data_IF_589384016930
#
_entry.id   IF_589384016930
#
_cell.length_a   1.000
_cell.length_b   1.000
_cell.length_c   1.000
_cell.angle_alpha   90.00
_cell.angle_beta   90.00
_cell.angle_gamma   90.00
#
_symmetry.space_group_name_H-M   'P 1'
#
loop_
_entity.id
_entity.type
_entity.pdbx_description
1 polymer ?
#
# COMPACT_ATOMS: atom_id res chain seq x y z
N UNK A 1 3.17 4.99 -29.65
CA UNK A 1 4.57 4.73 -29.59
C UNK A 1 5.05 4.15 -28.43
N UNK A 2 5.82 3.27 -28.69
CA UNK A 2 6.00 2.22 -27.63
C UNK A 2 7.75 2.63 -27.27
N UNK A 3 8.19 3.17 -26.50
CA UNK A 3 9.86 3.23 -25.87
C UNK A 3 10.01 1.84 -25.68
N UNK A 4 11.02 1.56 -26.63
CA UNK A 4 11.89 0.29 -26.61
C UNK A 4 13.31 0.50 -25.58
N UNK A 5 13.25 2.10 -25.30
CA UNK A 5 14.93 1.51 -24.55
C UNK A 5 14.28 0.96 -23.29
N UNK A 6 15.64 0.58 -22.50
CA UNK A 6 15.52 -0.45 -21.67
C UNK A 6 15.62 0.27 -20.10
N UNK A 7 14.83 -0.17 -19.58
CA UNK A 7 14.72 0.74 -18.03
C UNK A 7 16.04 0.77 -17.90
N UNK A 8 16.87 2.07 -17.27
CA UNK A 8 17.86 2.31 -16.99
C UNK A 8 17.60 2.67 -14.95
N UNK A 9 17.73 1.70 -14.27
CA UNK A 9 17.73 2.08 -12.79
C UNK A 9 18.30 3.68 -12.49
N UNK A 10 17.36 4.58 -11.94
CA UNK A 10 17.99 5.74 -11.13
C UNK A 10 19.19 5.04 -10.36
N UNK A 11 20.05 5.81 -9.90
CA UNK A 11 21.36 5.28 -9.27
C UNK A 11 20.21 5.89 -7.71
N UNK A 12 20.72 4.97 -6.38
CA UNK A 12 20.43 5.00 -5.52
C UNK A 12 21.41 6.11 -4.79
N UNK A 13 21.10 7.65 -4.36
CA UNK A 13 21.99 8.40 -3.70
C UNK A 13 22.83 8.19 -2.86
N UNK A 14 23.79 8.76 -2.66
CA UNK A 14 24.49 8.72 -1.13
C UNK A 14 24.14 8.73 -0.47
N UNK A 15 22.77 8.82 0.12
CA UNK A 15 21.88 8.88 1.34
C UNK A 15 21.41 7.45 1.40
N UNK A 16 21.26 6.63 0.84
CA UNK A 16 20.34 5.39 0.32
C UNK A 16 21.38 4.13 0.83
N UNK A 17 22.55 4.60 1.02
CA UNK A 17 23.54 3.38 1.56
C UNK A 17 23.92 3.85 3.00
N UNK A 18 24.14 3.19 3.37
CA UNK A 18 24.53 3.34 5.50
C UNK A 18 26.30 3.64 5.60
N UNK A 19 26.37 4.71 5.34
CA UNK A 19 27.65 4.89 6.02
C UNK A 19 28.38 3.91 7.27
N UNK A 20 29.74 3.40 7.27
CA UNK A 20 29.95 2.76 8.09
C UNK A 20 29.76 2.73 9.55
N UNK A 21 29.41 1.84 10.08
CA UNK A 21 29.94 1.54 11.95
C UNK A 21 28.87 2.21 12.59
N UNK A 22 27.72 2.77 12.50
CA UNK A 22 25.80 2.68 12.68
C UNK A 22 25.17 1.66 13.29
N UNK A 23 24.49 1.67 14.05
CA UNK A 23 23.88 0.10 14.61
C UNK A 23 22.48 0.28 13.61
N UNK A 24 21.67 -1.13 12.63
CA UNK A 24 20.89 -0.98 11.81
C UNK A 24 20.00 -0.40 12.35
N UNK A 25 18.90 0.19 11.84
CA UNK A 25 17.74 0.65 11.47
C UNK A 25 16.89 -0.10 11.55
N UNK A 26 15.90 -0.32 12.61
CA UNK A 26 15.18 -0.91 13.12
C UNK A 26 13.99 -1.29 11.65
N UNK A 27 13.39 -2.13 10.85
CA UNK A 27 12.82 -2.34 9.88
C UNK A 27 11.25 -1.42 10.65
N UNK A 28 10.21 -0.47 9.63
CA UNK A 28 8.53 -0.26 10.09
C UNK A 28 8.21 -1.54 9.18
N UNK A 29 6.91 -1.88 9.57
CA UNK A 29 5.93 -2.38 8.74
C UNK A 29 5.64 -1.62 7.67
N UNK A 30 5.35 -1.62 6.20
CA UNK A 30 4.60 -1.34 5.42
C UNK A 30 4.11 -1.51 4.35
N UNK A 31 3.15 -1.31 3.63
CA UNK A 31 2.76 -2.55 2.44
C UNK A 31 2.19 -1.47 1.41
N UNK A 32 2.34 -1.73 0.05
CA UNK A 32 2.06 -1.59 -1.13
C UNK A 32 1.25 -2.45 -1.78
N UNK A 33 0.39 -1.39 -2.57
CA UNK A 33 -0.42 -2.57 -3.23
C UNK A 33 -0.73 -2.66 -4.97
N UNK A 34 -0.11 -3.53 -5.92
CA UNK A 34 -0.37 -3.45 -7.45
C UNK A 34 -1.34 -3.49 -7.80
N UNK A 35 -1.99 -2.13 -8.52
CA UNK A 35 -3.47 -2.53 -9.17
C UNK A 35 -3.28 -2.39 -10.51
N UNK A 36 -3.52 -3.38 -10.94
CA UNK A 36 -3.64 -4.00 -12.64
C UNK A 36 -4.81 -4.10 -13.11
N UNK A 37 -4.95 -3.43 -14.17
CA UNK A 37 -6.08 -3.18 -15.21
C UNK A 37 -6.24 -3.99 -16.51
N UNK A 38 -6.89 -4.49 -17.23
CA UNK A 38 -7.25 -6.03 -17.62
C UNK A 38 -8.18 -6.01 -18.71
N UNK A 39 -8.59 -4.59 -18.79
CA UNK A 39 -9.66 -4.00 -19.51
C UNK A 39 -9.11 -3.89 -21.32
N UNK A 40 -7.57 -4.75 -21.73
CA UNK A 40 -7.01 -3.99 -22.91
C UNK A 40 -6.34 -5.29 -23.23
N UNK A 41 -5.65 -5.52 -24.46
CA UNK A 41 -4.46 -6.31 -24.95
C UNK A 41 -3.66 -6.76 -24.22
N UNK A 42 -2.98 -5.19 -23.29
CA UNK A 42 -1.96 -5.52 -22.31
C UNK A 42 -2.43 -5.31 -20.96
N UNK A 43 -1.99 -5.34 -20.06
CA UNK A 43 -2.34 -5.25 -18.71
C UNK A 43 -1.70 -3.97 -18.44
N UNK A 44 -2.24 -2.92 -17.34
CA UNK A 44 -1.50 -1.63 -17.20
C UNK A 44 -1.96 -1.93 -15.57
N UNK A 45 -0.54 -1.19 -15.19
CA UNK A 45 -0.39 -1.66 -13.50
C UNK A 45 -0.60 0.17 -13.50
N UNK A 46 -1.30 0.90 -11.71
CA UNK A 46 -0.88 2.08 -11.33
C UNK A 46 0.18 2.86 -10.87
N UNK A 47 0.98 3.43 -11.10
CA UNK A 47 1.95 3.78 -10.80
C UNK A 47 2.19 5.48 -10.44
N UNK A 48 2.34 5.89 -8.97
CA UNK A 48 2.87 7.38 -8.75
C UNK A 48 4.18 7.89 -9.14
N UNK A 49 4.36 8.75 -9.41
CA UNK A 49 5.81 9.42 -9.64
C UNK A 49 6.21 10.03 -8.59
N UNK A 50 7.21 10.62 -7.90
CA UNK A 50 7.53 10.62 -6.72
C UNK A 50 8.00 12.32 -7.30
N UNK A 51 7.26 13.58 -6.21
CA UNK A 51 7.94 14.34 -6.59
C UNK A 51 9.20 14.52 -6.15
N UNK A 52 9.87 15.77 -6.90
CA UNK A 52 11.39 15.95 -6.87
C UNK A 52 11.89 16.11 -5.43
N UNK A 53 11.40 16.54 -4.72
CA UNK A 53 11.49 17.29 -3.20
C UNK A 53 11.55 16.34 -2.05
N UNK A 54 11.52 14.63 -2.66
CA UNK A 54 11.57 13.67 -1.49
C UNK A 54 12.35 13.09 -1.07
N UNK A 55 12.84 13.34 0.67
CA UNK A 55 13.91 12.27 0.49
C UNK A 55 14.50 11.28 0.80
N UNK A 56 13.60 10.62 -0.05
CA UNK A 56 13.84 9.09 -0.45
C UNK A 56 13.27 8.90 -1.78
N UNK A 57 13.88 8.41 -3.01
CA UNK A 57 14.04 8.26 -4.02
C UNK A 57 13.21 9.03 -5.14
N UNK A 58 13.62 9.95 -5.08
CA UNK A 58 12.72 11.46 -5.66
C UNK A 58 12.51 11.20 -7.65
N UNK A 59 11.58 11.39 -8.09
CA UNK A 59 11.42 11.11 -9.63
C UNK A 59 11.19 9.68 -9.77
N UNK A 60 11.27 8.61 -8.80
CA UNK A 60 10.93 7.13 -9.49
C UNK A 60 9.84 7.19 -9.93
N UNK A 61 9.07 6.10 -10.55
CA UNK A 61 7.74 5.50 -10.33
C UNK A 61 7.85 4.47 -9.31
N UNK A 62 6.54 4.80 -8.56
CA UNK A 62 6.37 3.85 -6.93
C UNK A 62 4.73 3.35 -7.56
N UNK A 63 4.51 1.92 -6.53
CA UNK A 63 3.19 1.93 -6.42
C UNK A 63 3.15 2.76 -5.29
N UNK A 64 1.56 2.66 -5.18
CA UNK A 64 1.16 3.38 -4.14
C UNK A 64 1.12 2.56 -2.78
N UNK A 65 1.99 3.14 -1.62
CA UNK A 65 2.15 1.96 -0.28
C UNK A 65 2.51 3.23 0.56
N UNK A 66 2.66 2.64 1.72
CA UNK A 66 3.26 3.29 2.59
C UNK A 66 3.57 2.84 3.73
N UNK A 67 3.54 3.40 5.30
CA UNK A 67 3.55 2.61 6.46
C UNK A 67 2.42 2.20 7.19
N UNK A 68 2.34 0.79 7.94
CA UNK A 68 1.26 0.53 9.01
C UNK A 68 1.16 1.75 9.83
N UNK A 69 0.23 2.32 9.97
CA UNK A 69 -0.30 2.94 11.04
C UNK A 69 -1.59 2.17 12.12
N UNK A 70 -1.23 2.78 13.41
CA UNK A 70 -1.55 2.14 14.27
C UNK A 70 -3.34 2.03 14.13
N UNK A 71 -4.13 2.63 13.16
CA UNK A 71 -5.25 2.30 12.95
C UNK A 71 -5.77 1.14 11.81
N UNK A 72 -4.86 0.80 11.22
CA UNK A 72 -5.35 -0.19 10.12
C UNK A 72 -5.08 -1.21 11.09
N UNK A 73 -4.56 -1.84 12.11
CA UNK A 73 -4.79 -2.69 12.62
C UNK A 73 -6.36 -3.03 13.94
N UNK A 74 -7.32 -1.42 13.68
CA UNK A 74 -7.95 -1.49 14.81
C UNK A 74 -9.67 -1.99 13.86
N UNK A 75 -9.67 -1.34 12.28
CA UNK A 75 -10.55 -2.04 11.74
C UNK A 75 -10.55 -3.07 11.05
N UNK A 76 -12.03 -3.36 11.25
CA UNK A 76 -12.32 -5.31 10.93
C UNK A 76 -13.02 -5.08 9.87
N UNK A 77 -12.79 -5.06 8.39
CA UNK A 77 -13.10 -5.37 7.57
C UNK A 77 -14.03 -6.63 7.20
N UNK A 78 -15.59 -6.06 6.76
CA UNK A 78 -16.25 -7.89 6.62
C UNK A 78 -15.96 -9.25 6.22
N UNK A 79 -15.24 -9.34 5.05
CA UNK A 79 -14.20 -9.72 4.44
C UNK A 79 -12.97 -9.81 4.82
N UNK A 80 -12.71 -10.60 5.54
CA UNK A 80 -11.09 -10.71 5.51
C UNK A 80 -10.10 -11.35 4.73
N UNK A 81 -8.75 -11.33 4.86
CA UNK A 81 -7.58 -12.01 3.84
C UNK A 81 -7.83 -12.89 3.19
N UNK A 82 -7.61 -13.54 2.43
CA UNK A 82 -8.45 -15.03 1.75
C UNK A 82 -7.37 -15.80 2.18
N UNK A 83 -7.70 -17.46 2.64
CA UNK A 83 -7.14 -18.08 3.48
C UNK A 83 -5.54 -18.31 3.08
N UNK A 84 -5.29 -18.98 1.56
CA UNK A 84 -4.34 -18.86 1.23
C UNK A 84 -3.68 -17.68 1.45
N UNK A 85 -3.59 -16.66 1.13
CA UNK A 85 -2.68 -15.53 1.34
C UNK A 85 -2.52 -15.50 2.84
N UNK A 86 -3.79 -15.44 3.72
CA UNK A 86 -3.25 -15.70 5.47
C UNK A 86 -2.44 -16.41 5.79
N UNK A 87 -2.41 -18.00 5.24
CA UNK A 87 -1.51 -18.71 5.65
C UNK A 87 -0.06 -18.29 5.19
N UNK A 88 0.26 -17.51 4.22
CA UNK A 88 1.77 -16.91 3.63
C UNK A 88 1.92 -16.61 4.44
N UNK A 89 1.38 -15.08 4.90
CA UNK A 89 1.81 -14.37 5.44
C UNK A 89 2.04 -14.43 7.24
N UNK A 90 1.58 -15.98 7.87
CA UNK A 90 1.34 -16.12 8.83
C UNK A 90 2.64 -16.98 9.30
N UNK A 91 3.73 -16.80 8.07
CA UNK A 91 4.99 -17.21 8.00
C UNK A 91 5.64 -16.34 8.41
N UNK A 92 5.54 -15.21 8.65
CA UNK A 92 6.49 -14.09 8.85
C UNK A 92 5.51 -12.95 9.71
N UNK A 93 4.28 -13.25 10.18
CA UNK A 93 3.52 -11.98 11.06
C UNK A 93 2.27 -12.86 12.03
N UNK A 94 1.60 -12.09 12.82
CA UNK A 94 0.68 -12.58 13.09
C UNK A 94 -0.80 -12.21 12.46
N UNK A 95 -1.92 -12.55 12.63
CA UNK A 95 -2.98 -12.62 11.49
C UNK A 95 -3.32 -10.63 12.14
N UNK A 96 -3.23 -10.44 13.23
CA UNK A 96 -3.27 -8.90 13.47
C UNK A 96 -2.57 -7.53 12.62
N UNK A 97 -1.22 -8.43 12.50
CA UNK A 97 -0.19 -7.66 11.58
C UNK A 97 -0.71 -8.10 10.42
N UNK A 98 -0.60 -9.21 9.47
CA UNK A 98 -1.10 -9.24 8.33
C UNK A 98 -2.60 -8.87 7.92
N UNK A 99 -3.24 -8.62 8.45
CA UNK A 99 -4.72 -7.54 8.34
C UNK A 99 -3.88 -6.12 8.35
N UNK A 100 -3.52 -5.67 9.28
CA UNK A 100 -2.95 -4.49 9.33
C UNK A 100 -1.78 -3.82 7.92
N UNK A 101 -1.38 -4.74 7.70
CA UNK A 101 -0.62 -4.66 6.23
C UNK A 101 -1.27 -4.67 5.20
N UNK A 102 -2.22 -5.25 5.02
CA UNK A 102 -3.31 -5.14 4.13
C UNK A 102 -4.01 -4.33 3.83
N UNK A 103 -4.95 -3.62 5.25
CA UNK A 103 -5.36 -2.43 5.24
C UNK A 103 -4.72 -1.40 4.91
N UNK A 104 -3.35 -1.27 5.24
CA UNK A 104 -2.55 -0.40 4.88
C UNK A 104 -2.23 0.33 3.68
N UNK A 105 -2.15 -1.04 3.09
CA UNK A 105 -2.05 -0.85 1.55
C UNK A 105 -3.16 -0.34 0.83
N UNK A 106 -4.28 -0.59 1.05
CA UNK A 106 -5.89 -0.14 0.72
C UNK A 106 -5.63 1.37 1.53
N UNK A 107 -5.52 1.65 2.58
CA UNK A 107 -5.79 3.32 3.01
C UNK A 107 -4.68 3.77 2.27
N UNK A 108 -3.16 3.57 1.71
CA UNK A 108 -2.19 4.55 1.38
C UNK A 108 -2.67 4.69 -0.40
N UNK A 109 -2.97 3.42 -0.91
CA UNK A 109 -3.68 3.99 -2.47
C UNK A 109 -4.77 5.04 -2.36
N UNK A 110 -5.30 4.96 -1.07
CA UNK A 110 -6.83 6.35 -0.89
C UNK A 110 -5.72 7.25 -0.82
N UNK A 111 -5.75 7.37 -0.23
CA UNK A 111 -4.48 8.70 0.29
C UNK A 111 -3.66 8.96 -0.73
N UNK A 112 -2.85 7.81 -1.68
CA UNK A 112 -1.94 8.87 -2.68
C UNK A 112 -2.69 9.25 -3.78
N UNK A 113 -3.86 8.48 -4.08
CA UNK A 113 -4.25 8.59 -5.81
C UNK A 113 -6.00 8.93 -5.40
N UNK A 114 -6.55 8.96 -4.47
CA UNK A 114 -8.20 8.94 -4.38
C UNK A 114 -8.88 7.81 -4.78
N UNK A 115 -8.61 6.87 -5.50
CA UNK A 115 -9.10 5.46 -5.33
C UNK A 115 -9.33 4.47 -4.31
N UNK A 116 -10.93 4.63 -3.97
CA UNK A 116 -11.91 3.83 -2.95
C UNK A 116 -11.82 2.48 -3.53
N UNK A 117 -11.12 1.36 -2.32
CA UNK A 117 -10.96 0.42 -2.81
C UNK A 117 -11.56 -0.65 -1.88
N UNK A 118 -12.69 -1.01 -2.29
CA UNK A 118 -14.02 -1.83 -1.69
C UNK A 118 -14.81 -2.51 -1.89
N UNK A 119 -16.30 -2.55 -1.52
CA UNK A 119 -17.44 -2.99 -1.32
C UNK A 119 -18.59 -1.89 -1.04
N UNK A 120 -19.43 -1.56 -1.82
CA UNK A 120 -20.94 -0.60 -1.20
C UNK A 120 -21.29 -1.22 0.34
N UNK A 121 -21.08 -0.50 1.39
CA UNK A 121 -21.74 -1.42 2.51
C UNK A 121 -22.62 0.00 3.61
N UNK A 122 -23.71 -1.53 4.11
CA UNK A 122 -24.43 0.10 4.88
C UNK A 122 -24.75 -1.54 6.15
N UNK A 123 -24.45 -0.97 7.30
CA UNK A 123 -23.64 0.56 7.58
C UNK A 123 -22.02 0.28 7.41
N UNK A 124 -22.28 1.37 6.95
CA UNK A 124 -19.88 1.58 6.83
C UNK A 124 -19.41 1.74 8.55
N UNK A 125 -18.35 1.12 8.25
CA UNK A 125 -18.16 1.04 9.90
C UNK A 125 -17.67 1.97 10.22
N UNK A 126 -17.50 2.19 11.57
CA UNK A 126 -16.49 3.31 12.40
C UNK A 126 -15.56 3.20 12.86
N UNK A 127 -15.14 4.38 12.76
CA UNK A 127 -13.45 3.92 13.26
C UNK A 127 -12.91 5.26 13.91
N UNK A 128 -12.11 5.77 14.82
CA UNK A 128 -11.19 6.70 15.62
C UNK A 128 -10.40 7.53 14.88
N UNK A 129 -9.69 6.74 13.61
CA UNK A 129 -8.44 6.88 13.07
C UNK A 129 -9.39 8.25 11.62
N UNK A 130 -9.05 9.30 11.64
CA UNK A 130 -8.86 10.58 10.75
C UNK A 130 -8.42 9.60 9.07
N UNK A 131 -7.76 9.29 8.77
CA UNK A 131 -7.48 8.83 7.72
C UNK A 131 -8.32 7.41 7.68
N UNK A 132 -8.95 7.03 7.78
CA UNK A 132 -10.24 5.69 7.44
C UNK A 132 -11.41 6.37 7.37
N UNK A 133 -11.17 7.52 8.67
CA UNK A 133 -13.26 8.17 8.81
C UNK A 133 -13.01 8.46 7.04
N UNK A 134 -11.77 9.65 6.77
CA UNK A 134 -11.43 10.31 5.00
C UNK A 134 -12.39 9.29 4.47
N UNK A 135 -11.89 7.96 4.65
CA UNK A 135 -12.63 6.03 3.59
C UNK A 135 -13.39 6.35 3.55
N UNK A 136 -13.72 6.25 4.41
CA UNK A 136 -15.09 5.13 4.98
C UNK A 136 -16.12 6.56 5.01
N UNK A 137 -15.87 7.93 4.44
CA UNK A 137 -17.07 8.68 3.68
C UNK A 137 -17.76 8.49 2.49
N UNK A 138 -17.67 7.27 1.93
CA UNK A 138 -17.75 7.39 0.54
C UNK A 138 -18.57 6.03 0.47
N UNK A 139 -19.13 5.55 2.17
CA UNK A 139 -20.54 4.32 1.96
C UNK A 139 -19.65 3.23 1.06
N UNK A 140 -18.46 2.83 1.42
CA UNK A 140 -17.93 1.69 0.65
C UNK A 140 -16.98 1.00 2.02
N UNK A 141 -16.62 -0.29 2.58
CA UNK A 141 -15.80 -0.79 3.49
C UNK A 141 -14.71 -1.49 2.62
N UNK A 142 -13.73 -1.57 3.39
CA UNK A 142 -12.26 -2.04 2.79
C UNK A 142 -12.82 -3.17 2.48
N UNK A 143 -12.20 -4.11 1.43
CA UNK A 143 -12.11 -5.99 1.45
C UNK A 143 -11.05 -6.26 1.25
N UNK A 144 -10.43 -7.69 1.39
CA UNK A 144 -9.51 -8.25 1.28
C UNK A 144 -9.14 -9.68 0.89
N UNK A 145 -10.23 -9.96 0.69
CA UNK A 145 -10.80 -11.75 -0.10
C UNK A 145 -10.14 -11.82 -1.99
N UNK A 146 -10.23 -10.64 -2.74
CA UNK A 146 -10.01 -10.18 -3.80
C UNK A 146 -8.89 -10.86 -4.25
#
# INVERSE_FOLDING_TARGET
MSSTAPYQPTPAGAGEYREGGGRAVRPRDAATLIVVRRDGRLPRVLVGQRAAGHKFMPNKFVFPGGRVDPGDGRLRPPHDLHPAVLARLLQGCSETRARALAMAAIRETYEETGLVLGEPHSPTLKTRSPQWRDFLQYDVNPRLDQ
#
